data_IF_833471922975
#
_entry.id   IF_833471922975
#
_cell.length_a   1.000
_cell.length_b   1.000
_cell.length_c   1.000
_cell.angle_alpha   90.00
_cell.angle_beta   90.00
_cell.angle_gamma   90.00
#
_symmetry.space_group_name_H-M   'P 1'
#
loop_
_entity.id
_entity.type
_entity.pdbx_description
1 polymer ?
#
# COMPACT_ATOMS: atom_id res chain seq x y z
N UNK A 1 4.60 26.79 -7.00
CA UNK A 1 5.02 25.62 -6.79
C UNK A 1 6.94 25.35 -6.69
N UNK A 2 7.37 24.51 -5.98
CA UNK A 2 8.61 25.06 -5.38
C UNK A 2 9.25 23.69 -6.38
N UNK A 3 9.76 24.35 -7.27
CA UNK A 3 10.42 23.42 -8.75
C UNK A 3 11.90 23.15 -8.33
N UNK A 4 12.15 21.62 -8.39
CA UNK A 4 13.29 21.69 -8.19
C UNK A 4 14.39 21.11 -9.50
N UNK A 5 15.46 21.42 -9.48
CA UNK A 5 15.92 20.78 -11.37
C UNK A 5 17.17 19.25 -10.84
N UNK A 6 16.39 18.82 -11.31
CA UNK A 6 17.65 17.53 -11.58
C UNK A 6 18.61 17.31 -12.88
N UNK A 7 19.67 16.86 -12.77
CA UNK A 7 20.29 16.66 -14.12
C UNK A 7 20.40 15.79 -14.38
N UNK A 8 20.49 15.12 -15.32
CA UNK A 8 20.49 13.42 -15.78
C UNK A 8 21.23 13.27 -17.20
N UNK A 9 21.97 12.27 -17.42
CA UNK A 9 22.64 12.23 -18.49
C UNK A 9 21.78 12.15 -19.96
N UNK A 10 22.01 12.32 -20.77
CA UNK A 10 21.47 12.00 -22.22
C UNK A 10 21.08 10.47 -22.34
N UNK A 11 21.27 9.65 -21.79
CA UNK A 11 20.98 8.14 -21.78
C UNK A 11 19.93 8.36 -21.29
N UNK A 12 19.72 8.41 -20.13
CA UNK A 12 18.24 8.81 -18.99
C UNK A 12 17.22 9.45 -19.91
N UNK A 13 17.87 10.61 -20.68
CA UNK A 13 16.77 11.65 -21.19
C UNK A 13 15.95 11.07 -21.96
N UNK A 14 16.92 9.88 -23.06
CA UNK A 14 15.99 9.05 -23.92
C UNK A 14 15.15 8.00 -23.58
N UNK A 15 15.83 7.41 -22.60
CA UNK A 15 15.03 6.64 -21.93
C UNK A 15 13.78 6.97 -21.49
N UNK A 16 13.74 8.13 -20.76
CA UNK A 16 12.39 8.66 -20.04
C UNK A 16 11.49 8.97 -21.45
N UNK A 17 12.16 9.60 -22.32
CA UNK A 17 11.10 10.18 -23.49
C UNK A 17 10.43 8.76 -24.09
N UNK A 18 10.80 7.36 -23.80
CA UNK A 18 10.71 6.17 -24.65
C UNK A 18 9.24 6.29 -23.77
N UNK A 19 9.07 6.03 -22.32
CA UNK A 19 8.04 5.86 -21.47
C UNK A 19 7.10 6.91 -21.55
N UNK A 20 7.54 8.19 -21.69
CA UNK A 20 6.18 8.85 -21.87
C UNK A 20 5.53 8.85 -22.46
N UNK A 21 3.89 9.52 -21.97
CA UNK A 21 2.68 9.25 -22.64
C UNK A 21 2.68 10.44 -23.63
N UNK A 22 2.09 10.55 -24.45
CA UNK A 22 1.94 11.67 -25.63
C UNK A 22 1.40 12.44 -25.11
N UNK A 23 0.18 12.75 -23.96
CA UNK A 23 0.01 13.81 -23.41
C UNK A 23 0.48 14.10 -21.70
N UNK A 24 1.47 13.62 -21.56
CA UNK A 24 1.82 13.52 -19.96
C UNK A 24 3.44 14.45 -19.75
N UNK A 25 3.34 14.80 -18.86
CA UNK A 25 4.55 15.53 -18.42
C UNK A 25 5.41 14.87 -18.16
N UNK A 26 7.21 15.24 -18.49
CA UNK A 26 8.08 14.47 -17.35
C UNK A 26 7.83 14.47 -15.72
N UNK A 27 7.48 15.55 -15.47
CA UNK A 27 6.86 15.33 -13.63
C UNK A 27 5.59 14.00 -13.29
N UNK A 28 4.34 14.22 -13.99
CA UNK A 28 3.85 13.04 -14.60
C UNK A 28 3.99 11.51 -14.22
N UNK A 29 5.07 11.71 -15.32
CA UNK A 29 6.20 9.90 -16.02
C UNK A 29 6.67 9.63 -14.46
N UNK A 30 7.04 10.67 -14.02
CA UNK A 30 8.49 10.51 -13.00
C UNK A 30 7.56 10.23 -11.49
N UNK A 31 6.54 11.21 -11.35
CA UNK A 31 5.25 10.44 -10.29
C UNK A 31 4.41 9.15 -10.50
N UNK A 32 4.52 8.82 -11.45
CA UNK A 32 4.13 7.24 -12.24
C UNK A 32 4.83 6.45 -12.24
N UNK A 33 6.21 6.50 -12.11
CA UNK A 33 7.61 5.48 -11.61
C UNK A 33 7.53 5.75 -10.30
N UNK A 34 7.32 6.71 -9.86
CA UNK A 34 7.84 6.76 -8.19
C UNK A 34 6.13 5.93 -7.38
N UNK A 35 5.10 5.87 -8.12
CA UNK A 35 4.37 5.59 -7.27
C UNK A 35 4.19 4.00 -7.90
N UNK A 36 4.32 3.50 -9.03
CA UNK A 36 4.54 2.12 -9.28
C UNK A 36 5.79 1.14 -8.74
N UNK A 37 6.67 2.36 -8.34
CA UNK A 37 8.17 1.74 -7.84
C UNK A 37 7.94 1.43 -6.10
N UNK A 38 7.44 2.43 -5.53
CA UNK A 38 6.57 2.57 -3.98
C UNK A 38 5.30 2.45 -4.00
N UNK A 39 4.64 1.64 -5.02
CA UNK A 39 3.61 0.75 -5.23
C UNK A 39 3.04 -0.43 -4.01
N UNK A 40 3.73 -0.05 -2.93
CA UNK A 40 2.75 -0.28 -1.41
C UNK A 40 1.59 0.31 -2.07
N UNK A 41 1.04 -0.86 -2.50
CA UNK A 41 -0.36 -1.37 -2.26
C UNK A 41 -0.83 -0.86 -1.14
N UNK A 42 -1.62 0.38 -0.77
CA UNK A 42 -1.95 0.41 0.70
C UNK A 42 -2.68 -0.33 1.05
N UNK A 43 -3.24 -1.66 0.11
CA UNK A 43 -3.93 -2.77 0.70
C UNK A 43 -2.76 -3.81 0.94
N UNK A 44 -1.32 -3.96 0.54
CA UNK A 44 -0.06 -4.61 1.37
C UNK A 44 -0.29 -3.71 2.77
N UNK A 45 -0.50 -2.45 2.85
CA UNK A 45 -0.20 -2.31 4.19
C UNK A 45 -1.29 -2.40 5.09
N UNK A 46 -2.76 -2.81 4.69
CA UNK A 46 -3.46 -2.30 5.40
C UNK A 46 -4.00 -4.10 5.90
N UNK A 47 -3.84 -4.78 7.09
CA UNK A 47 -3.82 -5.97 7.65
C UNK A 47 -3.10 -7.32 6.77
N UNK A 48 -2.15 -7.25 5.75
CA UNK A 48 -0.99 -7.82 5.73
C UNK A 48 0.18 -8.14 6.53
N UNK A 49 -0.39 -9.33 7.75
CA UNK A 49 1.08 -9.58 8.74
C UNK A 49 1.47 -10.33 8.14
N UNK A 50 3.28 -10.35 7.99
CA UNK A 50 3.78 -11.60 7.52
C UNK A 50 4.20 -12.08 8.39
N UNK A 51 3.31 -12.92 8.89
CA UNK A 51 3.53 -13.47 9.80
C UNK A 51 3.93 -15.06 9.50
N UNK A 52 4.62 -15.85 10.34
CA UNK A 52 5.19 -17.32 10.34
C UNK A 52 3.53 -17.96 10.74
N UNK A 53 3.94 -19.22 10.65
CA UNK A 53 2.70 -20.31 10.50
C UNK A 53 2.28 -20.53 12.27
N UNK A 54 3.98 -20.19 13.25
CA UNK A 54 4.05 -20.22 14.83
C UNK A 54 3.21 -18.76 15.28
N UNK A 55 3.27 -17.59 14.83
CA UNK A 55 3.16 -16.33 15.20
C UNK A 55 1.84 -16.57 15.06
N UNK A 56 0.89 -16.87 13.99
CA UNK A 56 -0.45 -16.74 13.35
C UNK A 56 -1.36 -17.76 14.32
N UNK A 57 -0.96 -19.55 14.42
CA UNK A 57 -0.96 -20.04 15.93
C UNK A 57 -1.40 -19.29 17.30
N UNK A 58 -0.40 -18.24 17.21
CA UNK A 58 -0.22 -17.84 18.67
C UNK A 58 -1.33 -16.79 18.63
N UNK A 59 -1.57 -16.18 17.90
CA UNK A 59 -2.58 -14.88 17.18
C UNK A 59 -3.97 -15.55 17.89
N UNK A 60 -4.41 -16.89 17.15
CA UNK A 60 -5.59 -17.45 16.45
C UNK A 60 -6.12 -17.85 18.04
N UNK A 61 -5.02 -18.53 19.00
CA UNK A 61 -5.13 -18.82 20.31
C UNK A 61 -5.43 -17.41 21.12
N UNK A 62 -5.02 -16.48 20.97
CA UNK A 62 -5.20 -15.57 22.33
C UNK A 62 -6.99 -14.97 21.72
N UNK A 63 -6.92 -14.76 20.70
CA UNK A 63 -8.36 -14.38 19.52
C UNK A 63 -9.21 -14.97 20.46
N UNK A 64 -8.84 -16.81 20.35
CA UNK A 64 -10.31 -17.47 21.31
C UNK A 64 -9.87 -17.30 22.58
N UNK A 65 -9.09 -17.06 23.13
CA UNK A 65 -9.10 -17.06 24.79
C UNK A 65 -10.04 -15.61 25.12
N UNK A 66 -10.19 -14.86 24.08
CA UNK A 66 -10.89 -13.28 24.47
C UNK A 66 -11.89 -13.36 23.85
N UNK A 67 -12.41 -14.25 23.51
CA UNK A 67 -14.02 -14.11 22.81
C UNK A 67 -14.78 -14.38 23.77
N UNK A 68 -15.36 -13.43 24.69
CA UNK A 68 -16.38 -12.93 25.48
C UNK A 68 -17.30 -13.96 24.48
N UNK A 69 -18.04 -14.75 25.60
CA UNK A 69 -19.58 -15.40 24.72
C UNK A 69 -20.35 -14.24 24.50
N UNK A 70 -21.11 -13.88 23.29
CA UNK A 70 -22.03 -13.21 22.54
C UNK A 70 -23.52 -13.61 23.10
N UNK A 71 -23.47 -13.13 24.49
CA UNK A 71 -25.00 -13.35 25.27
C UNK A 71 -25.87 -12.42 24.40
N UNK A 72 -26.67 -13.29 24.10
CA UNK A 72 -27.84 -12.60 23.30
C UNK A 72 -29.11 -12.72 23.69
N UNK A 73 -28.83 -11.79 25.01
CA UNK A 73 -29.95 -11.36 25.82
C UNK A 73 -30.54 -10.10 25.26
N UNK A 74 -31.79 -11.22 24.42
CA UNK A 74 -33.00 -10.08 24.04
C UNK A 74 -33.09 -8.98 24.67
N UNK A 75 -33.07 -7.89 24.03
CA UNK A 75 -33.76 -6.88 24.16
C UNK A 75 -35.07 -6.61 23.71
N UNK A 76 -36.01 -7.21 24.09
CA UNK A 76 -37.25 -6.93 23.96
C UNK A 76 -37.33 -5.26 24.48
N UNK A 77 -37.59 -4.60 23.09
CA UNK A 77 -38.23 -3.17 23.34
C UNK A 77 -39.80 -3.54 23.74
N UNK A 78 -39.99 -3.26 25.28
CA UNK A 78 -41.59 -2.83 25.47
C UNK A 78 -41.75 -1.06 25.05
#
# INVERSE_FOLDING_TARGET
>A
MVSKTITITEEVYKILKLLKKQDESFSELLRRLAMSVNGQNLEHFFGSWELNDQEYKDIQEEIKGNQLPFNEKKRSFD
#
